data_IF_292206741625
#
_entry.id   IF_292206741625
#
_cell.length_a   1.000
_cell.length_b   1.000
_cell.length_c   1.000
_cell.angle_alpha   90.00
_cell.angle_beta   90.00
_cell.angle_gamma   90.00
#
_symmetry.space_group_name_H-M   'P 1'
#
loop_
_entity.id
_entity.type
_entity.pdbx_description
1 polymer ?
#
# COMPACT_ATOMS: atom_id res chain seq x y z
N UNK A 1 -16.99 -4.33 -2.86
CA UNK A 1 -16.46 -5.55 -2.15
C UNK A 1 -16.36 -6.63 -1.85
N UNK A 2 -17.94 -7.05 -1.31
CA UNK A 2 -18.44 -8.67 -1.41
C UNK A 2 -18.88 -9.24 -2.48
N UNK A 3 -18.92 -8.53 -3.76
CA UNK A 3 -18.71 -9.63 -4.99
C UNK A 3 -16.88 -9.98 -5.48
N UNK A 4 -16.58 -9.36 -5.32
CA UNK A 4 -14.87 -9.64 -5.04
C UNK A 4 -14.10 -10.56 -4.30
N UNK A 5 -14.33 -10.56 -2.99
CA UNK A 5 -14.13 -11.49 -2.16
C UNK A 5 -14.61 -12.21 -1.67
N UNK A 6 -13.48 -13.86 -1.75
CA UNK A 6 -14.54 -15.23 -1.62
C UNK A 6 -15.34 -15.15 -0.29
N UNK A 7 -16.05 -16.78 -0.04
CA UNK A 7 -16.90 -16.39 0.98
C UNK A 7 -15.71 -16.77 2.12
N UNK A 8 -14.63 -17.22 1.86
CA UNK A 8 -13.39 -17.00 2.81
C UNK A 8 -12.97 -15.31 3.69
N UNK A 9 -13.91 -14.63 2.98
CA UNK A 9 -13.63 -12.87 3.55
C UNK A 9 -12.42 -12.56 3.36
N UNK A 10 -11.23 -12.90 2.37
CA UNK A 10 -10.13 -12.62 2.15
C UNK A 10 -9.82 -13.11 0.53
N UNK A 11 -8.45 -12.61 0.05
CA UNK A 11 -8.51 -12.79 -0.92
C UNK A 11 -6.80 -13.58 -0.84
N UNK A 12 -6.99 -14.90 -0.91
CA UNK A 12 -5.73 -15.60 -1.04
C UNK A 12 -4.41 -15.32 -1.92
N UNK A 13 -3.21 -15.43 -1.76
CA UNK A 13 -2.05 -15.36 -2.50
C UNK A 13 -2.01 -16.18 -3.78
N UNK A 14 -2.83 -17.44 -4.16
CA UNK A 14 -2.90 -18.12 -5.13
C UNK A 14 -3.98 -17.28 -6.39
N UNK A 15 -4.95 -16.62 -6.00
CA UNK A 15 -5.82 -15.80 -6.46
C UNK A 15 -5.02 -14.79 -7.06
N UNK A 16 -3.82 -14.11 -7.02
CA UNK A 16 -3.46 -12.77 -7.15
C UNK A 16 -1.46 -12.89 -7.37
N UNK A 17 -1.20 -14.51 -7.93
CA UNK A 17 0.10 -15.27 -8.35
C UNK A 17 0.98 -13.84 -9.01
N UNK A 18 0.36 -13.92 -10.43
CA UNK A 18 0.49 -12.82 -11.33
C UNK A 18 1.50 -11.82 -10.75
N UNK A 19 0.67 -10.84 -9.96
CA UNK A 19 0.87 -9.70 -9.53
C UNK A 19 2.09 -9.72 -8.39
N UNK A 20 1.62 -11.15 -7.59
CA UNK A 20 2.64 -11.18 -6.29
C UNK A 20 4.50 -11.43 -7.20
N UNK A 21 4.07 -12.16 -7.89
CA UNK A 21 5.34 -12.33 -8.93
C UNK A 21 6.28 -10.92 -9.49
N UNK A 22 5.52 -10.21 -9.94
CA UNK A 22 6.23 -8.85 -10.12
C UNK A 22 7.52 -8.13 -8.87
N UNK A 23 7.19 -8.93 -8.05
CA UNK A 23 8.06 -8.29 -6.34
C UNK A 23 7.78 -6.95 -6.72
N UNK A 24 6.74 -5.94 -6.40
CA UNK A 24 6.58 -4.46 -6.70
C UNK A 24 6.45 -3.97 -5.07
N UNK A 25 5.52 -5.07 -4.43
CA UNK A 25 4.72 -4.56 -3.07
C UNK A 25 6.16 -5.21 -2.10
N UNK A 26 6.47 -4.32 -1.14
CA UNK A 26 7.26 -4.70 0.01
C UNK A 26 6.43 -4.09 1.55
N UNK A 27 6.72 -4.32 2.60
CA UNK A 27 6.17 -4.44 3.25
C UNK A 27 7.25 -4.47 4.78
N UNK A 28 7.22 -3.22 5.46
CA UNK A 28 8.34 -2.81 6.38
C UNK A 28 7.77 -2.28 7.78
N UNK A 29 8.04 -1.63 8.83
CA UNK A 29 7.51 -1.32 10.06
C UNK A 29 7.55 -1.85 11.23
N UNK A 30 7.01 -1.94 11.96
CA UNK A 30 6.46 -0.29 12.25
C UNK A 30 6.49 0.97 12.54
N UNK A 31 6.41 1.96 11.67
CA UNK A 31 6.89 3.28 11.58
C UNK A 31 6.80 3.87 12.66
N UNK A 32 7.27 5.04 13.05
CA UNK A 32 7.31 5.69 14.83
C UNK A 32 6.10 6.44 15.07
N UNK A 33 4.90 6.54 13.97
CA UNK A 33 3.13 6.69 14.23
C UNK A 33 2.98 4.96 14.45
N UNK A 34 3.46 3.67 14.54
CA UNK A 34 3.20 2.41 15.15
C UNK A 34 2.51 1.92 13.86
N UNK A 35 2.33 2.28 12.46
CA UNK A 35 1.56 1.86 11.28
C UNK A 35 2.77 0.92 10.69
N UNK A 36 2.30 -0.08 9.57
CA UNK A 36 3.24 -0.90 9.10
C UNK A 36 3.43 -0.13 8.04
N UNK A 37 4.44 -0.30 7.18
CA UNK A 37 5.35 1.14 6.43
C UNK A 37 5.13 -0.02 4.85
N UNK A 38 4.28 0.48 3.86
CA UNK A 38 3.67 -0.11 2.44
C UNK A 38 4.78 0.25 1.73
N UNK A 39 5.44 -0.42 1.09
CA UNK A 39 6.55 0.38 -0.05
C UNK A 39 6.17 -0.68 -2.04
N UNK A 40 6.20 0.68 -2.50
CA UNK A 40 5.82 0.15 -4.00
C UNK A 40 6.93 0.68 -4.25
N UNK A 41 7.90 -0.16 -5.38
CA UNK A 41 8.51 0.13 -6.22
C UNK A 41 7.89 0.13 -7.86
N UNK A 42 7.99 1.41 -8.12
CA UNK A 42 6.89 1.45 -9.60
C UNK A 42 7.56 1.36 -10.70
N UNK A 43 8.82 0.85 -10.85
CA UNK A 43 9.42 0.62 -12.06
C UNK A 43 9.20 -0.81 -12.47
N UNK A 44 8.74 -1.59 -11.31
CA UNK A 44 8.23 -3.10 -11.53
C UNK A 44 6.89 -3.53 -12.09
N UNK A 45 6.39 -2.36 -11.93
CA UNK A 45 4.76 -2.15 -12.27
C UNK A 45 4.42 -2.37 -13.69
N UNK A 46 3.45 -2.96 -14.17
CA UNK A 46 3.07 -2.47 -15.39
C UNK A 46 1.85 -2.86 -15.54
N UNK A 47 0.84 -2.00 -16.59
CA UNK A 47 -0.39 -2.34 -16.33
C UNK A 47 -1.16 -3.25 -16.77
N UNK A 48 -2.34 -3.71 -15.48
CA UNK A 48 -2.43 -5.13 -15.82
C UNK A 48 -3.49 -5.52 -17.35
N UNK A 49 -3.34 -6.38 -17.85
CA UNK A 49 -4.10 -6.83 -18.68
C UNK A 49 -5.54 -7.44 -18.28
N UNK A 50 -5.36 -8.31 -16.93
CA UNK A 50 -6.43 -8.39 -16.00
C UNK A 50 -7.24 -7.66 -15.29
N UNK A 51 -7.78 -6.53 -15.04
CA UNK A 51 -8.19 -5.63 -14.47
C UNK A 51 -9.24 -6.30 -12.64
N UNK A 52 -9.56 -7.22 -13.25
CA UNK A 52 -10.25 -7.66 -12.20
C UNK A 52 -9.10 -8.40 -11.15
N UNK A 53 -8.19 -9.25 -11.63
CA UNK A 53 -6.90 -9.69 -11.12
C UNK A 53 -6.20 -8.86 -10.38
N UNK A 54 -6.13 -7.67 -11.03
CA UNK A 54 -5.46 -6.53 -10.25
C UNK A 54 -6.40 -5.92 -8.87
N UNK A 55 -7.50 -5.57 -9.18
CA UNK A 55 -8.69 -5.13 -8.07
C UNK A 55 -8.30 -6.21 -7.19
N UNK A 56 -8.75 -7.23 -7.44
CA UNK A 56 -8.20 -8.57 -6.53
C UNK A 56 -6.58 -8.55 -5.39
N UNK A 57 -6.03 -8.17 -6.47
CA UNK A 57 -4.51 -7.68 -5.54
C UNK A 57 -4.51 -6.58 -4.87
N UNK A 58 -5.56 -5.68 -5.27
CA UNK A 58 -5.48 -4.49 -4.27
C UNK A 58 -5.54 -4.74 -3.22
N UNK A 59 -7.21 -5.42 -3.03
CA UNK A 59 -7.57 -5.89 -2.11
C UNK A 59 -6.92 -7.03 -1.35
N UNK A 60 -6.25 -8.47 -1.63
CA UNK A 60 -5.12 -8.45 -1.16
C UNK A 60 -3.92 -7.98 -0.46
N UNK A 61 -3.58 -6.88 -1.21
CA UNK A 61 -2.50 -6.15 -0.49
C UNK A 61 -2.86 -5.50 0.48
N UNK A 62 -4.08 -4.33 0.56
CA UNK A 62 -4.61 -3.84 1.66
C UNK A 62 -4.70 -4.74 2.91
N UNK A 63 -5.36 -5.35 2.39
CA UNK A 63 -5.80 -6.80 3.83
C UNK A 63 -5.04 -6.99 4.47
N UNK A 64 -3.29 -7.51 3.71
CA UNK A 64 -2.72 -8.06 4.35
C UNK A 64 -1.37 -6.93 5.10
N UNK A 65 -1.43 -5.80 4.65
CA UNK A 65 -0.65 -4.47 5.02
C UNK A 65 -1.11 -4.33 6.90
N UNK A 66 -2.82 -3.97 6.68
CA UNK A 66 -3.47 -3.92 7.60
C UNK A 66 -2.97 -4.85 8.71
N UNK A 67 -3.44 -6.03 8.26
CA UNK A 67 -3.23 -7.16 9.19
C UNK A 67 -1.86 -7.12 10.11
N UNK A 68 -0.28 -7.01 9.07
CA UNK A 68 0.56 -6.72 9.61
C UNK A 68 0.94 -5.78 10.55
N UNK A 69 0.25 -4.65 10.97
CA UNK A 69 -0.46 -3.95 11.93
C UNK A 69 -1.26 -4.06 13.30
N UNK A 70 -1.61 -5.64 13.19
CA UNK A 70 -2.13 -5.73 14.49
C UNK A 70 -1.70 -6.11 15.79
N UNK A 71 -1.35 -5.35 16.97
CA UNK A 71 -1.02 -5.61 17.73
C UNK A 71 -2.08 -6.35 18.65
N UNK A 72 -2.44 -7.07 18.99
CA UNK A 72 -3.36 -8.00 20.25
C UNK A 72 -4.57 -7.79 20.41
N UNK A 73 -5.07 -6.55 20.49
CA UNK A 73 -6.01 -6.26 21.45
C UNK A 73 -7.28 -5.69 20.46
N UNK A 74 -7.00 -4.58 19.84
CA UNK A 74 -8.29 -3.58 19.64
C UNK A 74 -7.96 -3.50 18.20
N UNK A 75 -9.13 -4.20 17.03
CA UNK A 75 -9.27 -4.40 15.30
C UNK A 75 -10.24 -3.52 15.44
N UNK A 76 -9.98 -2.39 14.42
CA UNK A 76 -10.86 -1.61 14.01
C UNK A 76 -10.08 -0.09 13.68
N UNK A 77 -9.42 0.14 13.72
CA UNK A 77 -8.72 1.69 13.58
C UNK A 77 -7.06 1.22 12.65
N UNK A 78 -6.45 0.21 12.71
CA UNK A 78 -5.17 0.15 12.36
C UNK A 78 -5.15 1.11 10.56
N UNK A 79 -4.21 1.69 10.78
CA UNK A 79 -3.61 2.44 9.36
C UNK A 79 -2.23 2.02 8.63
N UNK A 80 -2.23 2.21 7.95
CA UNK A 80 -0.82 2.27 7.09
C UNK A 80 -0.08 3.59 6.56
N UNK A 81 0.74 3.15 6.32
CA UNK A 81 1.59 4.15 5.53
C UNK A 81 2.14 3.71 4.08
N UNK A 82 1.63 4.29 3.09
CA UNK A 82 2.36 4.08 1.75
C UNK A 82 3.48 4.86 1.62
N UNK A 83 4.44 4.48 0.82
CA UNK A 83 5.45 4.98 -0.34
C UNK A 83 5.56 4.76 -1.47
N UNK A 84 5.22 5.58 -2.49
CA UNK A 84 5.25 5.61 -4.27
C UNK A 84 6.63 5.90 -4.48
N UNK A 85 7.57 4.97 -4.80
CA UNK A 85 8.45 5.11 -5.33
C UNK A 85 8.89 5.12 -6.91
N UNK A 86 9.22 6.32 -7.18
CA UNK A 86 8.86 6.47 -8.95
C UNK A 86 10.26 6.44 -9.22
N UNK A 87 11.90 6.14 -8.59
CA UNK A 87 12.56 5.89 -9.49
C UNK A 87 12.81 4.57 -10.37
N UNK A 88 13.80 5.22 -11.40
CA UNK A 88 13.17 4.06 -13.08
C UNK A 88 12.56 3.80 -13.64
N UNK A 89 11.68 4.56 -13.14
CA UNK A 89 10.10 4.35 -14.58
C UNK A 89 10.50 4.66 -15.87
N UNK A 90 9.81 4.48 -16.18
CA UNK A 90 10.43 4.64 -18.06
C UNK A 90 8.38 4.60 -18.21
N UNK A 91 7.99 4.82 -19.76
CA UNK A 91 6.61 5.27 -20.35
C UNK A 91 5.79 3.42 -20.28
N UNK A 92 6.14 2.69 -20.30
CA UNK A 92 5.95 0.72 -19.99
C UNK A 92 5.36 1.41 -18.42
N UNK A 93 5.54 2.04 -17.65
CA UNK A 93 5.33 1.33 -15.98
C UNK A 93 3.86 2.74 -16.17
N UNK A 94 3.35 3.42 -16.92
CA UNK A 94 2.33 4.25 -16.84
C UNK A 94 1.39 3.77 -16.93
N UNK A 95 0.65 3.52 -15.74
CA UNK A 95 -0.12 3.15 -15.43
C UNK A 95 -1.49 4.01 -14.71
N UNK A 96 -2.36 4.95 -15.19
CA UNK A 96 -3.07 6.38 -14.44
C UNK A 96 -4.17 5.06 -13.89
N UNK A 97 -4.85 4.09 -14.77
CA UNK A 97 -6.03 3.66 -14.00
C UNK A 97 -5.52 2.81 -13.28
N UNK A 98 -4.53 1.82 -12.92
CA UNK A 98 -4.04 0.94 -11.84
C UNK A 98 -4.26 2.10 -10.73
N UNK A 99 -3.42 3.29 -10.94
CA UNK A 99 -3.28 4.47 -9.46
C UNK A 99 -4.20 5.12 -8.58
N UNK A 100 -5.08 5.40 -10.25
CA UNK A 100 -6.70 5.67 -9.53
C UNK A 100 -7.25 4.68 -9.27
N UNK A 101 -7.69 3.04 -9.12
CA UNK A 101 -7.80 2.15 -8.73
C UNK A 101 -7.92 1.88 -7.49
N UNK A 102 -5.99 1.81 -6.92
CA UNK A 102 -5.49 2.10 -5.54
C UNK A 102 -6.23 2.85 -4.17
N UNK A 103 -6.02 4.16 -4.98
CA UNK A 103 -6.79 5.40 -4.61
C UNK A 103 -8.23 5.29 -4.50
N UNK A 104 -8.60 4.67 -5.16
CA UNK A 104 -10.33 4.30 -5.60
C UNK A 104 -10.55 3.50 -4.19
N UNK A 105 -9.48 2.43 -3.75
CA UNK A 105 -9.77 1.07 -2.66
C UNK A 105 -9.73 1.90 -1.35
N UNK A 106 -8.70 2.90 -1.43
CA UNK A 106 -8.45 3.33 -0.07
C UNK A 106 -9.71 4.16 0.49
N UNK A 107 -10.15 4.92 -0.50
CA UNK A 107 -10.94 6.01 -0.21
C UNK A 107 -12.42 5.29 -0.11
N UNK A 108 -12.93 4.57 -1.32
CA UNK A 108 -14.33 3.67 -0.69
C UNK A 108 -14.41 2.37 0.11
N UNK A 109 -13.60 1.60 -0.01
CA UNK A 109 -13.56 0.35 0.42
C UNK A 109 -12.57 -0.22 1.80
N UNK A 110 -12.01 0.90 1.59
CA UNK A 110 -10.85 0.87 3.08
C UNK A 110 -10.60 2.69 3.80
N UNK A 111 -11.90 3.19 4.21
CA UNK A 111 -11.57 4.50 4.92
C UNK A 111 -10.92 4.46 6.34
N UNK A 112 -10.54 5.54 5.94
CA UNK A 112 -9.80 6.32 7.13
C UNK A 112 -8.49 5.27 7.17
N UNK A 113 -8.19 3.89 6.55
CA UNK A 113 -7.14 3.36 6.74
C UNK A 113 -5.38 4.41 6.06
N UNK A 114 -5.89 5.13 5.30
CA UNK A 114 -4.12 5.64 4.67
C UNK A 114 -4.10 6.51 6.05
N UNK A 115 -2.75 6.47 6.61
CA UNK A 115 -2.57 7.67 7.72
C UNK A 115 -1.50 8.83 6.46
N UNK A 116 -0.62 8.32 5.42
CA UNK A 116 -0.13 9.32 4.94
C UNK A 116 0.57 8.38 3.32
N UNK A 117 0.50 8.66 2.68
CA UNK A 117 1.17 8.63 1.67
C UNK A 117 2.82 9.34 0.73
N UNK A 118 3.72 8.98 0.62
CA UNK A 118 4.92 9.39 0.22
C UNK A 118 5.36 9.28 -1.20
N UNK A 119 5.20 10.53 -2.03
CA UNK A 119 5.49 9.84 -3.85
C UNK A 119 7.26 10.68 -3.81
N UNK A 120 8.09 9.37 -3.99
CA UNK A 120 9.69 9.52 -4.09
C UNK A 120 10.06 9.90 -5.55
N UNK A 121 11.29 10.21 -5.89
CA UNK A 121 11.87 10.31 -7.30
C UNK A 121 10.91 10.64 -8.36
N UNK A 122 9.47 11.32 -7.94
CA UNK A 122 8.60 12.01 -9.28
C UNK A 122 9.43 12.51 -10.39
N UNK A 123 9.63 11.65 -11.79
CA UNK A 123 10.46 12.21 -13.04
C UNK A 123 9.24 13.38 -12.90
N UNK A 124 9.81 14.63 -14.05
CA UNK A 124 8.85 15.76 -14.67
C UNK A 124 7.89 14.99 -15.26
N UNK A 125 8.04 14.52 -16.13
CA UNK A 125 7.12 13.39 -16.82
C UNK A 125 5.59 13.04 -16.42
N UNK A 126 5.87 12.01 -15.31
CA UNK A 126 5.23 11.58 -14.64
C UNK A 126 3.88 12.74 -13.61
N UNK A 127 4.87 14.00 -13.60
CA UNK A 127 3.58 15.05 -12.55
C UNK A 127 2.70 15.18 -13.95
N UNK A 128 2.59 15.29 -14.98
CA UNK A 128 1.17 15.13 -15.74
C UNK A 128 0.31 13.77 -15.44
N UNK A 129 0.57 12.88 -15.20
CA UNK A 129 -0.50 11.06 -14.86
C UNK A 129 -0.53 11.74 -13.85
N UNK A 130 0.29 12.18 -12.59
CA UNK A 130 -0.21 12.56 -11.26
C UNK A 130 -1.39 13.45 -11.20
N UNK A 131 -1.42 14.80 -12.17
CA UNK A 131 -2.29 15.68 -12.28
C UNK A 131 -3.20 15.51 -12.40
N UNK A 132 -3.16 14.67 -13.50
CA UNK A 132 -4.93 13.65 -14.00
C UNK A 132 -5.63 12.48 -12.71
N UNK A 133 -4.39 11.97 -12.56
CA UNK A 133 -5.20 11.14 -11.48
C UNK A 133 -5.36 11.89 -10.27
N UNK A 134 -5.09 12.68 -9.70
CA UNK A 134 -5.87 13.69 -8.87
C UNK A 134 -7.15 13.80 -8.63
N UNK A 135 -7.47 14.31 -10.08
CA UNK A 135 -8.69 14.62 -10.37
C UNK A 135 -10.21 13.68 -9.81
N UNK A 136 -9.44 12.50 -9.57
CA UNK A 136 -10.04 11.35 -9.11
C UNK A 136 -10.36 10.83 -7.91
N UNK A 137 -9.37 11.59 -6.99
CA UNK A 137 -9.27 11.74 -5.64
C UNK A 137 -9.63 12.66 -4.61
N UNK A 138 -10.40 12.29 -3.59
CA UNK A 138 -11.52 12.93 -2.69
C UNK A 138 -9.95 13.83 -2.16
N UNK A 139 -10.64 15.62 -1.68
CA UNK A 139 -9.76 16.33 -0.86
C UNK A 139 -8.61 15.58 0.12
N UNK A 140 -9.89 14.45 0.83
CA UNK A 140 -9.02 14.23 2.14
C UNK A 140 -8.00 13.22 2.02
N UNK A 141 -7.90 12.31 1.06
CA UNK A 141 -6.88 11.53 0.48
C UNK A 141 -5.83 12.05 -0.44
N UNK A 142 -5.78 13.41 -0.99
CA UNK A 142 -4.84 14.52 -1.07
C UNK A 142 -4.46 14.87 -0.33
N UNK A 143 -4.82 15.37 1.03
CA UNK A 143 -4.14 15.58 2.18
C UNK A 143 -3.35 15.65 2.81
N UNK A 144 -3.41 13.75 2.30
CA UNK A 144 -2.97 12.46 2.77
C UNK A 144 -1.71 12.45 2.11
N UNK A 145 -1.63 13.22 0.51
CA UNK A 145 -0.17 12.83 -0.02
C UNK A 145 0.99 13.37 0.02
N UNK A 146 2.36 12.99 -0.07
CA UNK A 146 3.08 14.37 0.09
C UNK A 146 4.22 14.02 -0.84
N UNK A 147 4.81 14.62 -1.75
CA UNK A 147 5.29 14.42 -2.98
C UNK A 147 6.66 14.96 -2.66
N UNK A 148 7.57 14.12 -2.19
CA UNK A 148 8.88 14.79 -2.13
C UNK A 148 10.19 15.22 -3.19
N UNK A 149 10.32 16.17 -2.74
CA UNK A 149 10.30 17.21 -3.68
C UNK A 149 12.42 18.15 -3.20
N UNK A 150 12.21 17.70 -2.33
CA UNK A 150 13.88 18.66 -1.26
C UNK A 150 13.87 18.38 -0.57
N UNK A 151 15.14 18.52 0.19
CA UNK A 151 15.85 18.29 1.36
C UNK A 151 15.13 18.02 2.47
N UNK A 152 14.41 19.25 2.42
CA UNK A 152 13.49 19.49 4.44
C UNK A 152 12.61 18.65 4.05
N UNK A 153 11.53 18.29 2.98
CA UNK A 153 10.65 17.12 2.56
C UNK A 153 10.98 15.55 2.90
N UNK A 154 12.08 15.62 2.40
CA UNK A 154 13.44 14.03 2.68
C UNK A 154 13.12 13.93 3.87
N UNK A 155 14.16 14.73 4.93
CA UNK A 155 14.32 14.40 6.01
C UNK A 155 13.16 14.45 7.13
N UNK A 156 12.00 15.24 6.58
CA UNK A 156 10.38 15.11 7.60
C UNK A 156 10.45 13.45 6.90
N UNK A 157 10.11 13.39 5.98
CA UNK A 157 10.08 11.53 5.35
C UNK A 157 10.70 10.72 6.21
N UNK A 158 11.85 10.76 6.29
CA UNK A 158 12.82 10.08 7.43
C UNK A 158 12.31 9.64 8.65
N UNK A 159 11.95 11.17 9.13
CA UNK A 159 11.99 11.58 10.80
C UNK A 159 10.78 10.96 10.83
N UNK A 160 9.89 10.79 10.07
CA UNK A 160 8.34 10.37 10.69
C UNK A 160 8.21 9.02 10.72
N UNK A 161 8.60 7.96 9.62
CA UNK A 161 9.13 6.94 9.13
C UNK A 161 10.19 5.70 10.25
N UNK A 162 10.90 6.59 10.57
CA UNK A 162 11.95 5.96 11.42
C UNK A 162 12.84 4.73 10.76
N UNK A 163 14.49 5.48 11.15
CA UNK A 163 15.16 4.65 10.99
C UNK A 163 15.00 2.90 10.80
N UNK A 164 14.37 2.90 11.68
CA UNK A 164 14.67 0.98 12.14
C UNK A 164 13.08 0.44 11.02
N UNK A 165 12.30 1.39 10.59
CA UNK A 165 11.07 0.85 10.04
C UNK A 165 11.51 1.07 8.28
N UNK A 166 12.68 2.32 8.02
CA UNK A 166 12.97 2.45 6.95
C UNK A 166 13.70 1.67 6.25
N UNK A 167 13.69 1.24 4.63
CA UNK A 167 14.97 0.21 4.38
C UNK A 167 16.31 1.05 4.16
N UNK A 168 16.83 0.60 4.31
CA UNK A 168 18.83 0.71 3.61
C UNK A 168 18.66 1.78 2.62
N UNK A 169 17.89 1.50 1.50
CA UNK A 169 17.93 1.99 0.16
C UNK A 169 17.26 3.59 0.21
N UNK A 170 16.71 3.66 1.46
CA UNK A 170 16.22 5.37 1.65
C UNK A 170 17.22 5.79 2.86
N UNK A 171 18.25 5.14 3.07
CA UNK A 171 18.63 5.65 4.35
C UNK A 171 18.25 5.50 5.73
N UNK A 172 17.49 4.38 5.67
CA UNK A 172 17.50 3.73 7.08
C UNK A 172 17.75 2.51 7.40
N UNK A 173 18.10 1.51 8.33
CA UNK A 173 18.54 0.50 8.67
C UNK A 173 17.63 -1.05 8.27
N UNK A 174 16.64 -0.69 8.28
CA UNK A 174 15.11 -1.75 7.79
C UNK A 174 16.13 -2.85 6.35
N UNK A 175 15.97 -4.30 6.67
CA UNK A 175 15.96 -4.76 5.53
C UNK A 175 14.55 -4.43 4.77
N UNK A 176 14.75 -4.79 3.34
CA UNK A 176 13.52 -4.61 2.69
C UNK A 176 13.04 -6.24 2.14
N UNK A 177 11.33 -6.23 2.77
CA UNK A 177 10.67 -7.37 2.81
C UNK A 177 9.53 -7.21 2.09
N UNK A 178 9.65 -8.26 0.97
CA UNK A 178 8.84 -7.93 -0.05
C UNK A 178 7.33 -8.79 0.58
N UNK A 179 6.53 -7.97 -0.10
CA UNK A 179 4.92 -8.43 0.34
C UNK A 179 4.32 -10.29 0.75
N UNK A 180 4.79 -10.86 -0.04
CA UNK A 180 4.88 -12.18 -0.59
C UNK A 180 5.83 -13.43 0.99
N UNK A 181 6.64 -12.22 1.21
CA UNK A 181 7.46 -13.06 2.27
C UNK A 181 7.14 -12.64 3.90
N UNK A 182 5.96 -11.71 3.87
CA UNK A 182 5.73 -11.52 5.24
C UNK A 182 4.14 -12.26 5.99
N UNK A 183 5.47 -13.11 7.11
CA UNK A 183 4.31 -13.55 7.93
C UNK A 183 3.48 -12.89 8.78
N UNK A 184 1.82 -13.00 8.85
CA UNK A 184 1.11 -12.35 9.27
C UNK A 184 1.10 -12.81 10.85
N UNK A 185 0.81 -11.95 11.84
CA UNK A 185 0.74 -12.61 13.25
C UNK A 185 -0.11 -13.60 13.27
N UNK A 186 -0.47 -14.98 14.24
CA UNK A 186 -1.57 -16.00 13.94
C UNK A 186 -2.47 -14.89 14.95
N UNK A 187 -3.39 -15.07 13.87
CA UNK A 187 -5.08 -14.61 14.47
C UNK A 187 -5.12 -15.60 15.83
N UNK A 188 -5.35 -15.01 17.21
CA UNK A 188 -5.74 -15.68 18.43
C UNK A 188 -6.56 -16.33 17.91
N UNK A 189 -7.08 -17.95 18.13
CA UNK A 189 -7.87 -18.59 17.32
C UNK A 189 -9.06 -18.33 18.29
N UNK A 190 -10.06 -17.48 18.02
CA UNK A 190 -11.27 -17.61 18.14
C UNK A 190 -11.29 -15.86 17.73
N UNK A 191 -11.31 -14.75 16.92
CA UNK A 191 -11.71 -14.09 16.08
C UNK A 191 -12.58 -14.02 14.92
N UNK A 192 -12.95 -15.30 14.45
CA UNK A 192 -13.65 -15.45 13.17
C UNK A 192 -14.77 -16.32 13.70
N UNK A 193 -15.79 -16.31 14.52
CA UNK A 193 -16.94 -16.83 14.80
C UNK A 193 -17.75 -15.80 16.05
N UNK A 194 -17.78 -14.71 14.99
CA UNK A 194 -19.20 -13.72 15.45
C UNK A 194 -19.77 -13.07 14.19
N UNK A 195 -20.25 -13.94 13.94
CA UNK A 195 -21.84 -13.33 12.67
C UNK A 195 -22.24 -14.14 11.38
N UNK A 196 -22.66 -15.57 12.44
CA UNK A 196 -23.70 -16.17 11.18
C UNK A 196 -24.63 -16.65 12.55
N UNK A 197 -25.59 -15.87 12.52
CA UNK A 197 -26.99 -16.19 13.45
C UNK A 197 -27.40 -14.72 14.38
N UNK A 198 -28.35 -14.41 13.33
CA UNK A 198 -29.84 -13.64 13.26
C UNK A 198 -30.48 -13.07 12.27
#
# INVERSE_FOLDING_TARGET
RASMVPPSGFVPDSQVMDELETRKMYLNGPTKSGHPLLICKVFKHFPAKDHLNFKKFVIHLLDKTIASGIKGKEVGDEKLVAVMDLQNITYQNLDARGMITGFQFLQSYYPERLSKCYILHMPGFFATVWRFVCRFLDKATQEKIVIVTDGEEQRKFEEEIGLDALPEDYGGRAKLTSLQDVLLPQAAPGMLTANSNV
#
